data_IF_426700641564
#
_entry.id   IF_426700641564
#
_cell.length_a   1.000
_cell.length_b   1.000
_cell.length_c   1.000
_cell.angle_alpha   90.00
_cell.angle_beta   90.00
_cell.angle_gamma   90.00
#
_symmetry.space_group_name_H-M   'P 1'
#
loop_
_entity.id
_entity.type
_entity.pdbx_description
1 polymer ?
#
# COMPACT_ATOMS: atom_id res chain seq x y z
N UNK A 1 -4.61 26.17 6.31
CA UNK A 1 -3.90 24.79 6.54
C UNK A 1 -4.12 24.37 5.01
N UNK A 2 -3.23 24.17 4.36
CA UNK A 2 -3.71 23.08 3.63
C UNK A 2 -3.81 21.62 4.14
N UNK A 3 -5.66 20.69 3.96
CA UNK A 3 -6.06 20.25 4.47
C UNK A 3 -5.07 18.95 3.70
N UNK A 4 -4.72 17.44 4.11
CA UNK A 4 -4.25 16.96 3.67
C UNK A 4 -5.35 15.56 2.65
N UNK A 5 -4.75 15.77 1.02
CA UNK A 5 -5.51 15.23 0.34
C UNK A 5 -6.02 13.64 0.99
N UNK A 6 -5.38 12.90 1.21
CA UNK A 6 -5.88 11.73 1.79
C UNK A 6 -6.86 11.31 2.50
N UNK A 7 -6.95 12.23 3.22
CA UNK A 7 -8.16 12.97 4.39
C UNK A 7 -9.12 13.59 3.46
N UNK A 8 -9.00 14.45 3.26
CA UNK A 8 -10.19 15.52 1.90
C UNK A 8 -10.71 14.59 1.24
N UNK A 9 -10.01 13.83 0.18
CA UNK A 9 -10.56 12.71 -1.01
C UNK A 9 -10.87 11.29 -0.22
N UNK A 10 -10.88 11.72 1.13
CA UNK A 10 -10.95 9.70 1.25
C UNK A 10 -12.67 9.56 0.99
N UNK A 11 -13.26 8.54 0.94
CA UNK A 11 -14.58 7.72 0.49
C UNK A 11 -15.08 8.00 1.91
N UNK A 12 -16.41 8.91 1.86
CA UNK A 12 -17.15 8.72 2.96
C UNK A 12 -17.92 7.80 2.82
N UNK A 13 -18.84 7.05 2.09
CA UNK A 13 -19.40 6.43 1.68
C UNK A 13 -19.02 4.67 1.30
N UNK A 14 -19.70 3.62 1.04
CA UNK A 14 -19.01 2.36 0.23
C UNK A 14 -19.69 2.69 -1.26
N UNK A 15 -20.24 3.63 -1.52
CA UNK A 15 -20.69 3.33 -2.88
C UNK A 15 -18.92 4.25 -3.66
N UNK A 16 -18.75 5.50 -2.89
CA UNK A 16 -17.07 6.28 -3.37
C UNK A 16 -16.24 5.47 -3.25
N UNK A 17 -16.03 3.85 -2.51
CA UNK A 17 -14.80 3.34 -2.56
C UNK A 17 -14.35 2.60 -4.07
N UNK A 18 -12.95 3.09 -4.62
CA UNK A 18 -13.06 2.69 -5.57
C UNK A 18 -11.90 1.37 -5.66
N UNK A 19 -12.07 0.54 -7.01
CA UNK A 19 -11.41 -0.67 -6.95
C UNK A 19 -11.62 -1.84 -6.43
N UNK A 20 -12.81 -2.05 -4.88
CA UNK A 20 -13.55 -2.79 -4.42
C UNK A 20 -14.47 -3.35 -4.45
N UNK A 21 -14.99 -3.34 -5.30
CA UNK A 21 -16.64 -3.35 -5.81
C UNK A 21 -16.99 -4.58 -5.00
N UNK A 22 -16.64 -5.85 -5.26
CA UNK A 22 -16.95 -7.52 -4.52
C UNK A 22 -17.01 -6.88 -2.61
N UNK A 23 -15.87 -6.39 -2.71
CA UNK A 23 -16.35 -5.80 -1.15
C UNK A 23 -16.87 -5.01 -0.27
N UNK A 24 -17.32 -4.02 -1.10
CA UNK A 24 -18.20 -2.78 -1.18
C UNK A 24 -19.70 -3.60 -0.68
N UNK A 25 -20.11 -4.10 -2.29
CA UNK A 25 -21.43 -4.98 -2.29
C UNK A 25 -21.30 -5.88 -1.15
N UNK A 26 -20.78 -6.17 -0.43
CA UNK A 26 -20.49 -7.82 0.71
C UNK A 26 -20.97 -7.11 1.74
N UNK A 27 -20.14 -5.75 2.19
CA UNK A 27 -20.44 -4.45 3.05
C UNK A 27 -21.44 -4.06 3.30
N UNK A 28 -22.07 -3.31 1.97
CA UNK A 28 -23.49 -3.07 2.24
C UNK A 28 -24.43 -4.26 2.20
N UNK A 29 -24.35 -5.26 2.04
CA UNK A 29 -25.05 -6.68 2.44
C UNK A 29 -25.26 -6.68 4.22
N UNK A 30 -24.48 -6.46 5.14
CA UNK A 30 -24.13 -6.00 6.25
C UNK A 30 -25.16 -4.84 7.16
N UNK A 31 -25.29 -3.68 6.30
CA UNK A 31 -25.42 -2.21 6.42
C UNK A 31 -26.94 -2.67 6.61
N UNK A 32 -27.52 -3.29 5.36
CA UNK A 32 -28.92 -3.48 5.04
C UNK A 32 -29.72 -4.59 6.03
N UNK A 33 -28.51 -5.68 6.58
CA UNK A 33 -29.01 -6.91 7.42
C UNK A 33 -29.02 -6.29 8.69
N UNK A 34 -28.30 -5.16 9.04
CA UNK A 34 -28.04 -4.48 10.48
C UNK A 34 -27.30 -5.16 11.35
N UNK A 35 -26.83 -6.15 10.96
CA UNK A 35 -26.02 -7.02 11.37
C UNK A 35 -24.81 -7.80 10.64
N UNK A 36 -23.48 -8.05 11.52
CA UNK A 36 -22.25 -8.80 11.04
C UNK A 36 -21.44 -9.08 11.76
N UNK A 37 -20.37 -10.15 11.39
CA UNK A 37 -19.75 -11.08 11.96
C UNK A 37 -18.11 -9.78 12.83
N UNK A 38 -17.54 -10.57 13.01
CA UNK A 38 -15.86 -9.88 13.13
C UNK A 38 -15.61 -10.11 11.63
N UNK A 39 -15.03 -9.06 11.34
CA UNK A 39 -14.18 -9.33 9.66
C UNK A 39 -12.37 -9.04 9.90
N UNK A 40 -11.68 -9.54 8.84
CA UNK A 40 -10.46 -9.39 8.57
C UNK A 40 -10.55 -8.89 7.59
N UNK A 41 -9.71 -7.67 7.37
CA UNK A 41 -9.60 -7.09 5.91
C UNK A 41 -7.60 -7.12 6.19
N UNK A 42 -7.58 -7.99 5.26
CA UNK A 42 -6.09 -8.52 5.09
C UNK A 42 -5.39 -7.60 3.62
N UNK A 43 -4.56 -7.25 3.21
CA UNK A 43 -4.15 -6.76 1.82
C UNK A 43 -3.08 -5.66 1.83
N UNK A 44 -2.45 -5.14 0.68
CA UNK A 44 -1.23 -4.43 0.65
C UNK A 44 -1.78 -2.98 1.35
N UNK A 45 -0.66 -2.04 1.69
CA UNK A 45 -1.26 -0.99 2.24
C UNK A 45 -1.96 0.12 0.82
N UNK A 46 -2.74 0.79 1.25
CA UNK A 46 -3.12 2.08 0.10
C UNK A 46 -4.18 1.48 -0.45
N UNK A 47 -4.65 0.23 -0.27
CA UNK A 47 -6.28 -0.51 -0.95
C UNK A 47 -7.37 -0.13 -0.56
N UNK A 48 -7.23 0.71 0.52
CA UNK A 48 -8.58 0.79 0.92
C UNK A 48 -9.39 0.49 2.05
N UNK A 49 -8.63 -0.73 2.87
CA UNK A 49 -9.15 -1.58 4.19
C UNK A 49 -9.31 -0.47 5.24
N UNK A 50 -8.63 0.69 5.69
CA UNK A 50 -9.21 1.68 6.76
C UNK A 50 -10.50 2.76 6.37
N UNK A 51 -10.56 3.43 4.81
CA UNK A 51 -11.71 3.64 4.25
C UNK A 51 -13.19 2.74 4.09
N UNK A 52 -12.55 1.70 4.10
CA UNK A 52 -13.62 0.40 3.96
C UNK A 52 -14.47 0.68 5.27
N UNK A 53 -13.91 0.50 6.18
CA UNK A 53 -13.73 0.46 8.02
C UNK A 53 -14.73 1.42 8.70
N UNK A 54 -14.42 2.93 7.98
CA UNK A 54 -14.51 3.86 7.94
C UNK A 54 -16.63 4.12 7.61
N UNK A 55 -16.28 4.12 6.20
CA UNK A 55 -17.44 3.86 5.43
C UNK A 55 -18.62 2.90 6.08
N UNK A 56 -18.55 2.07 6.37
CA UNK A 56 -19.23 1.00 6.68
C UNK A 56 -19.77 1.00 8.32
N UNK A 57 -18.87 1.55 8.89
CA UNK A 57 -19.09 2.89 10.14
C UNK A 57 -20.49 3.44 9.96
N UNK A 58 -19.99 4.41 9.65
CA UNK A 58 -20.55 5.64 8.54
C UNK A 58 -22.17 4.86 8.58
N UNK A 59 -21.99 3.98 7.33
CA UNK A 59 -23.47 3.69 7.06
C UNK A 59 -23.98 3.11 7.54
N UNK A 60 -23.56 2.32 8.71
CA UNK A 60 -24.17 1.49 9.91
C UNK A 60 -25.03 2.16 11.25
N UNK A 61 -24.44 3.16 11.45
CA UNK A 61 -24.88 4.22 12.51
C UNK A 61 -25.21 5.49 12.12
N UNK A 62 -24.91 5.73 10.66
CA UNK A 62 -25.59 7.47 10.45
C UNK A 62 -24.71 8.59 11.51
N UNK A 63 -25.44 9.32 12.11
CA UNK A 63 -24.41 10.71 12.69
C UNK A 63 -24.06 9.97 14.08
N UNK A 64 -24.29 8.76 14.61
CA UNK A 64 -24.12 8.20 15.75
C UNK A 64 -22.85 7.17 15.46
N UNK A 65 -22.14 7.21 14.65
CA UNK A 65 -20.87 6.28 14.16
C UNK A 65 -19.87 6.85 15.05
N UNK A 66 -19.48 7.82 15.71
CA UNK A 66 -18.80 8.08 16.41
C UNK A 66 -18.69 7.69 18.52
N UNK A 67 -19.66 7.24 18.40
CA UNK A 67 -20.15 6.99 19.50
C UNK A 67 -19.75 5.23 19.38
N UNK A 68 -19.96 4.54 18.44
CA UNK A 68 -20.43 3.52 18.04
C UNK A 68 -18.92 2.95 17.62
N UNK A 69 -17.85 3.67 17.35
CA UNK A 69 -16.84 3.31 16.29
C UNK A 69 -15.50 3.84 17.11
N UNK A 70 -14.53 2.85 16.93
CA UNK A 70 -13.44 2.82 17.90
C UNK A 70 -12.21 2.58 17.17
N UNK A 71 -11.29 3.36 16.33
CA UNK A 71 -9.98 2.74 15.66
C UNK A 71 -8.97 3.09 16.38
N UNK A 72 -8.16 1.80 16.66
CA UNK A 72 -6.92 1.62 17.11
C UNK A 72 -6.08 1.48 16.15
N UNK A 73 -4.54 1.69 16.53
CA UNK A 73 -3.28 1.26 15.65
C UNK A 73 -2.94 0.33 16.65
N UNK A 74 -2.44 -1.24 16.40
CA UNK A 74 -2.08 -2.01 16.85
C UNK A 74 -0.49 -1.86 16.98
N UNK A 75 0.21 -1.18 16.53
CA UNK A 75 1.71 -0.68 15.94
C UNK A 75 2.15 0.44 17.09
N UNK A 76 1.06 1.31 17.72
CA UNK A 76 1.41 1.89 18.33
C UNK A 76 1.63 1.85 20.25
N UNK A 77 0.53 0.44 20.22
CA UNK A 77 1.31 -0.46 21.40
C UNK A 77 0.80 -2.04 21.01
N UNK A 78 1.25 -2.90 20.83
CA UNK A 78 1.63 -4.13 20.08
C UNK A 78 1.52 -4.98 21.36
N UNK A 79 1.54 -4.56 22.63
CA UNK A 79 1.36 -5.47 24.27
C UNK A 79 -0.26 -5.78 24.12
N UNK A 80 0.03 -6.50 25.45
CA UNK A 80 -1.33 -7.20 25.92
C UNK A 80 -2.26 -6.04 26.49
N UNK A 81 -1.69 -4.66 27.31
CA UNK A 81 -2.37 -4.45 27.64
C UNK A 81 -3.36 -3.10 26.58
N UNK A 82 -2.88 -2.68 25.45
CA UNK A 82 -4.08 -2.26 25.05
C UNK A 82 -5.31 -3.00 24.77
N UNK A 83 -5.09 -4.59 24.65
CA UNK A 83 -6.62 -5.28 24.51
C UNK A 83 -6.91 -5.07 25.77
N UNK A 84 -6.12 -5.26 27.40
CA UNK A 84 -6.97 -4.92 28.66
C UNK A 84 -7.54 -4.07 29.02
N UNK A 85 -7.01 -2.65 28.11
CA UNK A 85 -7.44 -1.69 28.81
C UNK A 85 -8.27 -1.08 27.86
N UNK A 86 -7.87 0.20 26.52
CA UNK A 86 -8.75 0.98 25.72
C UNK A 86 -9.78 -0.39 25.17
N UNK A 87 -9.70 -1.60 24.18
CA UNK A 87 -10.38 -2.20 23.66
C UNK A 87 -10.91 -2.55 25.00
N UNK A 88 -10.89 -3.24 25.80
CA UNK A 88 -11.60 -3.52 26.67
C UNK A 88 -12.89 -2.91 27.58
N UNK A 89 -12.37 -1.97 27.64
CA UNK A 89 -13.07 -1.12 28.30
C UNK A 89 -14.13 -0.07 27.18
N UNK A 90 -14.04 -0.06 25.88
CA UNK A 90 -14.76 0.14 24.95
C UNK A 90 -15.73 -0.90 24.82
N UNK A 91 -15.36 -2.32 24.96
CA UNK A 91 -16.25 -2.84 24.32
C UNK A 91 -17.22 -3.66 25.86
N UNK A 92 -16.88 -2.90 27.13
CA UNK A 92 -17.85 -3.18 27.98
C UNK A 92 -18.74 -2.26 28.36
N UNK A 93 -18.82 -0.80 27.32
CA UNK A 93 -20.03 0.17 27.31
C UNK A 93 -20.89 -0.58 26.61
N UNK A 94 -22.07 -0.10 26.59
CA UNK A 94 -23.54 -0.09 25.94
C UNK A 94 -23.30 0.49 24.69
N UNK A 95 -23.83 0.10 23.26
CA UNK A 95 -24.11 0.58 22.28
C UNK A 95 -24.74 1.94 22.50
N UNK A 96 -24.53 3.24 21.71
CA UNK A 96 -25.44 4.23 21.48
C UNK A 96 -26.75 4.16 20.61
N UNK A 97 -27.53 5.19 20.82
CA UNK A 97 -28.32 5.64 19.88
C UNK A 97 -29.15 4.69 19.39
N UNK A 98 -29.25 3.42 20.02
CA UNK A 98 -30.00 2.30 20.04
C UNK A 98 -29.43 1.23 18.87
N UNK A 99 -28.67 1.33 18.93
CA UNK A 99 -27.33 0.40 17.70
C UNK A 99 -27.71 -1.00 18.61
N UNK A 100 -27.51 -1.99 17.89
CA UNK A 100 -27.17 -3.37 18.54
C UNK A 100 -26.00 -3.63 19.03
N UNK A 101 -25.00 -3.45 18.27
CA UNK A 101 -23.31 -3.30 19.07
C UNK A 101 -22.89 -2.26 18.38
N UNK A 102 -20.89 -2.30 18.65
CA UNK A 102 -20.17 -1.13 18.77
C UNK A 102 -19.22 -2.00 17.67
N UNK A 103 -18.51 -1.00 16.86
CA UNK A 103 -17.37 -1.78 16.06
C UNK A 103 -16.24 -1.28 16.72
N UNK A 104 -15.09 -2.31 17.50
CA UNK A 104 -13.73 -2.03 17.04
C UNK A 104 -12.66 -2.01 15.75
N UNK A 105 -12.53 -1.27 15.28
CA UNK A 105 -11.15 -0.96 14.47
C UNK A 105 -9.84 -1.74 14.49
N UNK A 106 -9.28 -2.29 14.62
CA UNK A 106 -7.71 -2.62 14.75
C UNK A 106 -7.04 -2.62 13.36
N UNK A 107 -6.46 -1.63 13.35
CA UNK A 107 -5.39 -1.53 11.98
C UNK A 107 -3.86 -1.85 12.27
N UNK A 108 -2.97 -2.75 12.10
CA UNK A 108 -2.02 -3.11 11.67
C UNK A 108 -2.03 -4.25 12.96
N UNK A 109 -3.16 -5.15 12.83
CA UNK A 109 -3.47 -6.19 13.96
C UNK A 109 -2.09 -7.27 13.57
N UNK A 110 -1.68 -7.37 12.37
CA UNK A 110 -0.48 -8.47 12.57
C UNK A 110 0.86 -7.61 13.00
N UNK A 111 0.58 -6.58 13.61
CA UNK A 111 2.37 -6.35 14.46
C UNK A 111 1.71 -6.69 15.75
N UNK A 112 0.47 -7.24 16.10
CA UNK A 112 0.19 -7.85 17.64
C UNK A 112 1.20 -8.87 18.09
N UNK A 113 1.70 -8.81 19.07
CA UNK A 113 2.40 -10.16 20.05
C UNK A 113 1.17 -11.28 20.20
N UNK A 114 1.54 -12.49 19.91
CA UNK A 114 1.23 -13.44 20.06
C UNK A 114 0.34 -13.49 21.13
N UNK A 115 0.83 -13.37 22.55
CA UNK A 115 -0.25 -13.28 23.42
C UNK A 115 -1.53 -12.27 23.30
N UNK A 116 -0.90 -10.71 22.87
CA UNK A 116 -2.07 -9.85 23.19
C UNK A 116 -3.27 -10.53 21.56
N UNK A 117 -2.38 -11.25 20.88
CA UNK A 117 -3.84 -12.02 19.93
C UNK A 117 -4.45 -13.08 20.66
N UNK A 118 -3.79 -13.66 21.60
CA UNK A 118 -4.61 -14.39 22.29
C UNK A 118 -5.56 -13.83 23.67
N UNK A 119 -5.26 -12.72 24.12
CA UNK A 119 -5.83 -11.72 24.61
C UNK A 119 -7.13 -11.54 23.93
N UNK A 120 -6.69 -10.92 22.92
CA UNK A 120 -8.08 -10.08 21.95
C UNK A 120 -9.04 -11.38 21.42
N UNK A 121 -8.52 -12.53 21.21
CA UNK A 121 -9.48 -13.73 21.10
C UNK A 121 -10.63 -13.91 22.19
N UNK A 122 -10.18 -14.08 23.49
CA UNK A 122 -10.91 -14.13 24.32
C UNK A 122 -12.33 -12.68 24.70
N UNK A 123 -11.52 -11.50 24.60
CA UNK A 123 -12.44 -10.32 24.22
C UNK A 123 -13.00 -10.51 22.94
N UNK A 124 -12.87 -11.10 22.04
CA UNK A 124 -13.87 -10.85 21.10
C UNK A 124 -15.36 -11.74 20.85
N UNK A 125 -14.65 -13.41 21.79
CA UNK A 125 -15.28 -13.85 22.54
C UNK A 125 -16.55 -13.55 23.45
N UNK A 126 -16.15 -12.66 24.18
CA UNK A 126 -16.99 -12.28 26.00
C UNK A 126 -17.56 -11.38 25.36
N UNK A 127 -17.20 -10.05 24.42
CA UNK A 127 -17.97 -9.18 23.88
C UNK A 127 -18.71 -9.32 22.87
N UNK A 128 -18.91 -10.89 22.43
CA UNK A 128 -19.65 -10.79 20.82
C UNK A 128 -20.86 -10.48 20.39
N UNK A 129 -21.84 -10.23 21.54
CA UNK A 129 -22.93 -9.33 21.39
C UNK A 129 -23.04 -7.94 21.51
N UNK A 130 -22.18 -7.39 22.31
CA UNK A 130 -22.05 -5.91 22.23
C UNK A 130 -20.93 -4.94 21.20
N UNK A 131 -19.91 -5.98 20.97
CA UNK A 131 -19.20 -5.39 19.74
C UNK A 131 -18.71 -6.24 18.57
N UNK A 132 -18.70 -5.72 17.60
CA UNK A 132 -17.85 -6.39 16.26
C UNK A 132 -16.22 -5.86 16.53
N UNK A 133 -15.25 -7.08 15.97
CA UNK A 133 -14.33 -6.31 15.29
C UNK A 133 -13.87 -6.74 14.07
N UNK A 134 -13.17 -5.23 13.48
CA UNK A 134 -12.37 -5.55 12.13
C UNK A 134 -11.50 -5.35 12.50
N UNK A 135 -10.33 -6.42 11.96
CA UNK A 135 -8.89 -6.76 12.20
C UNK A 135 -8.46 -5.98 10.40
N UNK A 136 -7.68 -4.95 10.56
CA UNK A 136 -7.07 -4.51 9.10
C UNK A 136 -5.54 -5.46 9.87
N UNK A 137 -5.26 -5.71 8.15
CA UNK A 137 -3.62 -6.19 8.16
C UNK A 137 -2.95 -6.04 7.14
N UNK A 138 -1.82 -6.37 6.88
CA UNK A 138 -0.84 -6.39 5.78
C UNK A 138 -0.77 -7.90 5.47
N UNK A 139 -0.48 -8.63 5.87
CA UNK A 139 -0.41 -10.20 6.18
C UNK A 139 -1.03 -11.06 7.27
N UNK A 140 -2.05 -11.62 6.55
CA UNK A 140 -3.04 -12.10 7.56
C UNK A 140 -2.42 -13.64 7.81
N UNK A 141 -1.43 -14.34 7.09
CA UNK A 141 -0.16 -15.05 8.24
C UNK A 141 0.05 -14.79 9.43
N UNK A 142 0.14 -13.47 9.92
CA UNK A 142 1.08 -13.21 10.95
C UNK A 142 -0.35 -13.03 12.17
N UNK A 143 -1.54 -13.36 12.08
CA UNK A 143 -2.77 -13.75 12.51
C UNK A 143 -2.95 -15.13 13.24
N UNK A 144 -3.00 -15.41 14.38
CA UNK A 144 -3.17 -16.79 14.53
C UNK A 144 -4.77 -17.42 14.32
N UNK A 145 -4.71 -18.38 13.59
CA UNK A 145 -5.89 -19.46 13.20
C UNK A 145 -6.88 -19.50 14.15
N UNK A 146 -7.16 -19.47 15.81
CA UNK A 146 -8.41 -19.12 16.54
C UNK A 146 -9.06 -17.73 16.16
N UNK A 147 -8.76 -16.57 15.28
CA UNK A 147 -9.26 -15.24 14.86
C UNK A 147 -9.19 -15.43 13.97
N UNK A 148 -8.60 -15.71 12.97
CA UNK A 148 -8.70 -16.21 11.69
C UNK A 148 -10.36 -16.83 11.64
N UNK A 149 -10.33 -18.21 12.34
CA UNK A 149 -11.24 -18.74 12.22
C UNK A 149 -13.03 -18.10 12.52
N UNK A 150 -12.86 -17.28 13.42
CA UNK A 150 -13.95 -16.28 13.73
C UNK A 150 -14.56 -14.80 12.86
N UNK A 151 -13.53 -14.84 11.83
CA UNK A 151 -13.90 -13.63 11.16
C UNK A 151 -13.94 -14.29 9.96
N UNK A 152 -14.74 -13.25 9.45
CA UNK A 152 -15.28 -13.14 8.01
C UNK A 152 -14.01 -12.36 6.91
N UNK A 153 -13.27 -12.61 6.18
CA UNK A 153 -11.83 -12.85 5.71
C UNK A 153 -12.18 -11.99 4.25
N UNK A 154 -11.76 -10.30 3.99
CA UNK A 154 -12.06 -9.69 3.19
C UNK A 154 -10.43 -9.40 2.77
N UNK A 155 -10.04 -9.71 1.18
CA UNK A 155 -8.98 -9.71 0.94
C UNK A 155 -8.52 -8.80 -0.53
N UNK A 156 -8.12 -7.28 0.21
CA UNK A 156 -8.32 -6.39 -0.46
C UNK A 156 -7.14 -6.13 -1.61
N UNK A 157 -7.46 -6.52 -2.70
CA UNK A 157 -6.36 -6.70 -4.03
C UNK A 157 -5.52 -4.87 -4.05
N UNK A 158 -4.33 -4.88 -4.91
CA UNK A 158 -4.04 -3.80 -4.98
C UNK A 158 -4.85 -2.96 -6.22
N UNK A 159 -5.04 -2.20 -5.91
CA UNK A 159 -5.94 -1.31 -6.80
C UNK A 159 -5.37 -1.13 -8.54
N UNK A 160 -6.78 -1.12 -9.44
CA UNK A 160 -5.98 -1.51 -11.47
C UNK A 160 -5.75 0.08 -11.56
N UNK A 161 -4.89 0.45 -12.43
CA UNK A 161 -4.00 1.60 -12.93
C UNK A 161 -5.34 2.68 -13.34
N UNK A 162 -6.51 1.76 -13.76
CA UNK A 162 -7.63 2.59 -14.09
C UNK A 162 -8.09 3.18 -12.87
N UNK A 163 -8.51 2.41 -12.25
CA UNK A 163 -8.81 2.82 -11.05
C UNK A 163 -8.08 4.06 -10.21
N UNK A 164 -6.93 4.20 -9.89
CA UNK A 164 -5.96 5.26 -9.92
C UNK A 164 -5.96 6.21 -10.50
N UNK A 165 -5.70 5.88 -11.93
CA UNK A 165 -6.04 7.15 -12.33
C UNK A 165 -7.32 7.86 -12.62
N UNK A 166 -8.18 7.44 -12.83
CA UNK A 166 -9.72 8.08 -12.32
C UNK A 166 -9.62 8.81 -11.28
N UNK A 167 -9.01 7.77 -9.92
CA UNK A 167 -9.59 8.80 -9.30
C UNK A 167 -8.48 9.89 -9.11
N UNK A 168 -7.22 10.17 -9.27
CA UNK A 168 -6.32 11.41 -9.54
C UNK A 168 -6.92 12.31 -10.37
N UNK A 169 -7.48 11.73 -11.48
CA UNK A 169 -8.20 12.59 -12.74
C UNK A 169 -8.89 13.49 -11.61
N UNK A 170 -9.61 12.81 -11.33
CA UNK A 170 -10.89 13.45 -10.46
C UNK A 170 -10.50 15.00 -9.35
N UNK A 171 -9.34 14.60 -7.89
CA UNK A 171 -8.29 15.07 -7.61
C UNK A 171 -7.99 16.33 -8.71
N UNK A 172 -7.18 16.08 -9.61
CA UNK A 172 -6.46 17.57 -10.93
C UNK A 172 -7.96 18.54 -10.98
N UNK A 173 -8.81 18.14 -11.40
CA UNK A 173 -10.00 18.51 -11.51
C UNK A 173 -10.79 19.96 -10.57
N UNK A 174 -10.85 19.05 -9.41
CA UNK A 174 -11.29 19.99 -7.76
C UNK A 174 -10.37 20.47 -7.54
N UNK A 175 -8.98 20.49 -7.33
CA UNK A 175 -7.82 21.25 -7.30
C UNK A 175 -7.11 22.06 -8.46
N UNK A 176 -7.89 21.53 -9.60
CA UNK A 176 -7.77 23.06 -10.47
C UNK A 176 -6.11 22.83 -11.09
N UNK A 177 -4.92 21.50 -11.45
CA UNK A 177 -3.96 20.99 -11.39
C UNK A 177 -3.51 21.41 -13.05
N UNK A 178 -2.45 22.12 -13.01
CA UNK A 178 -1.44 22.34 -13.91
C UNK A 178 -0.91 20.97 -14.46
N UNK A 179 -0.84 19.90 -15.35
CA UNK A 179 -1.05 18.08 -15.12
C UNK A 179 -0.35 18.01 -16.62
N UNK A 180 0.60 18.12 -17.00
CA UNK A 180 1.74 17.23 -18.16
C UNK A 180 1.28 16.06 -18.62
N UNK A 181 1.68 16.07 -20.59
CA UNK A 181 0.91 14.54 -20.47
C UNK A 181 1.91 13.81 -20.14
N UNK A 182 1.43 12.94 -19.98
CA UNK A 182 1.84 11.29 -19.10
C UNK A 182 2.50 12.06 -17.79
N UNK A 183 2.25 12.77 -17.00
CA UNK A 183 2.31 12.95 -15.62
C UNK A 183 1.48 12.16 -14.74
N UNK A 184 0.47 11.86 -15.20
CA UNK A 184 -0.64 10.85 -14.51
C UNK A 184 -0.49 9.59 -14.94
N UNK A 185 0.35 9.07 -15.70
CA UNK A 185 0.62 7.61 -16.49
C UNK A 185 2.06 7.37 -15.28
N UNK A 186 2.90 8.33 -15.50
CA UNK A 186 4.09 8.33 -14.00
C UNK A 186 3.53 8.13 -12.48
N UNK A 187 2.62 8.64 -12.21
CA UNK A 187 2.07 8.36 -11.05
C UNK A 187 1.52 7.35 -10.44
N UNK A 188 0.79 6.84 -11.67
CA UNK A 188 0.26 5.50 -11.96
C UNK A 188 0.97 4.42 -11.72
N UNK A 189 2.17 4.18 -12.30
CA UNK A 189 3.13 3.84 -12.58
C UNK A 189 4.19 4.23 -11.24
N UNK A 190 3.84 4.87 -10.42
CA UNK A 190 5.03 4.65 -9.19
C UNK A 190 3.90 4.30 -7.70
N UNK A 191 2.48 4.36 -8.39
CA UNK A 191 1.61 4.21 -7.51
C UNK A 191 1.58 2.64 -6.74
N UNK A 192 1.69 1.37 -7.95
CA UNK A 192 1.61 0.35 -7.93
C UNK A 192 0.61 -0.27 -7.21
N UNK A 193 -0.69 0.37 -6.93
CA UNK A 193 -1.70 -0.28 -6.47
C UNK A 193 -2.11 0.39 -5.24
N UNK A 194 -1.13 1.12 -4.55
CA UNK A 194 -1.40 1.82 -3.29
C UNK A 194 -2.37 3.75 -4.07
N UNK A 195 -2.83 3.48 -3.51
CA UNK A 195 -4.10 5.07 -3.77
C UNK A 195 -3.40 6.24 -2.78
N UNK A 196 -2.72 5.64 -1.66
CA UNK A 196 -2.48 6.87 -1.03
C UNK A 196 -1.05 7.42 -1.00
N UNK A 197 -0.25 6.72 -1.42
CA UNK A 197 1.16 6.96 -2.31
C UNK A 197 0.70 7.40 -3.40
N UNK A 198 -0.15 7.28 -4.35
CA UNK A 198 -0.53 8.29 -5.40
C UNK A 198 -1.19 9.36 -5.02
N UNK A 199 -2.13 9.76 -4.33
CA UNK A 199 -2.11 10.68 -4.00
C UNK A 199 -1.50 11.63 -3.04
N UNK A 200 -0.68 11.34 -1.96
CA UNK A 200 0.46 11.88 -1.91
C UNK A 200 1.48 12.16 -2.47
N UNK A 201 1.92 11.60 -3.60
CA UNK A 201 2.92 11.73 -4.20
C UNK A 201 2.55 13.15 -5.46
N UNK A 202 1.30 13.42 -5.95
CA UNK A 202 0.53 14.09 -6.20
C UNK A 202 0.47 15.44 -5.65
N UNK A 203 -0.18 15.56 -4.60
CA UNK A 203 -0.02 17.13 -3.18
C UNK A 203 1.14 16.98 -3.31
N UNK A 204 2.59 15.89 -3.14
CA UNK A 204 3.94 16.57 -2.90
C UNK A 204 4.22 17.65 -4.32
N UNK A 205 4.27 17.21 -5.36
CA UNK A 205 4.27 17.68 -6.95
C UNK A 205 3.59 18.83 -6.39
N UNK A 206 2.27 19.25 -6.58
CA UNK A 206 1.82 20.24 -6.54
C UNK A 206 2.05 21.87 -5.52
N UNK A 207 2.43 20.92 -4.55
CA UNK A 207 3.21 22.11 -3.28
C UNK A 207 4.53 22.78 -3.66
N UNK A 208 4.81 22.40 -5.15
CA UNK A 208 6.31 22.80 -5.78
C UNK A 208 5.94 24.42 -6.49
N UNK A 209 4.69 24.16 -6.87
CA UNK A 209 4.05 25.94 -7.32
C UNK A 209 4.64 25.69 -8.67
N UNK A 210 4.57 24.54 -9.35
CA UNK A 210 5.11 24.64 -10.81
C UNK A 210 4.53 23.44 -11.75
N UNK A 211 4.05 23.33 -12.72
CA UNK A 211 2.97 21.91 -13.70
C UNK A 211 3.49 21.15 -13.29
N UNK A 212 2.54 20.11 -12.94
CA UNK A 212 2.90 18.59 -12.85
C UNK A 212 3.62 17.81 -13.46
N UNK A 213 5.11 17.84 -14.20
CA UNK A 213 5.60 16.99 -15.76
C UNK A 213 5.51 15.60 -14.72
N UNK A 214 6.32 14.51 -15.49
CA UNK A 214 7.01 13.50 -14.88
C UNK A 214 8.27 13.74 -14.65
N UNK A 215 8.97 14.68 -14.76
CA UNK A 215 9.94 15.03 -14.03
C UNK A 215 10.09 15.78 -12.34
N UNK A 216 8.95 16.11 -12.44
CA UNK A 216 8.67 16.81 -11.15
C UNK A 216 8.24 15.34 -10.24
N UNK A 217 7.27 14.71 -10.79
CA UNK A 217 7.20 13.41 -10.57
C UNK A 217 7.83 12.66 -9.91
N UNK A 218 9.02 12.11 -10.60
CA UNK A 218 9.98 11.56 -10.56
C UNK A 218 10.76 11.82 -9.60
N UNK A 219 11.60 13.21 -9.38
CA UNK A 219 11.66 13.63 -8.16
C UNK A 219 11.31 13.76 -6.95
N UNK A 220 9.91 14.39 -6.30
CA UNK A 220 9.47 13.86 -5.51
C UNK A 220 8.86 12.79 -4.71
N UNK A 221 9.00 11.67 -5.56
CA UNK A 221 8.72 10.01 -5.31
C UNK A 221 9.89 10.00 -5.25
N UNK A 222 11.27 10.01 -5.20
CA UNK A 222 12.47 9.13 -5.68
C UNK A 222 12.43 8.10 -6.34
N UNK A 223 11.58 8.47 -7.48
CA UNK A 223 11.64 7.29 -8.16
C UNK A 223 12.35 7.87 -9.87
N UNK A 224 13.24 7.05 -10.16
CA UNK A 224 13.40 6.86 -11.60
C UNK A 224 11.74 6.70 -11.86
N UNK A 225 12.57 7.51 -13.89
CA UNK A 225 10.95 7.39 -14.90
C UNK A 225 11.35 5.57 -15.27
N UNK A 226 10.38 4.75 -15.67
CA UNK A 226 10.50 3.81 -16.24
C UNK A 226 11.69 3.41 -17.60
N UNK A 227 11.32 4.52 -18.25
CA UNK A 227 12.28 4.66 -19.61
C UNK A 227 13.71 5.00 -18.85
N UNK A 228 14.16 5.47 -18.31
CA UNK A 228 15.72 5.69 -17.44
C UNK A 228 16.09 4.06 -17.18
N UNK A 229 15.74 3.80 -16.33
CA UNK A 229 15.43 2.28 -15.62
C UNK A 229 16.14 1.02 -16.96
N UNK A 230 14.69 1.50 -17.78
CA UNK A 230 14.63 0.89 -19.16
C UNK A 230 16.22 0.89 -20.10
N UNK A 231 16.43 2.15 -19.95
CA UNK A 231 17.58 2.62 -20.53
C UNK A 231 18.99 1.94 -20.27
N UNK A 232 18.82 2.30 -18.60
CA UNK A 232 20.19 1.61 -18.09
C UNK A 232 20.37 0.12 -18.46
N UNK A 233 19.29 -1.11 -18.68
CA UNK A 233 19.59 -2.27 -19.25
C UNK A 233 19.81 -2.50 -20.22
N UNK A 234 19.10 -1.85 -20.81
CA UNK A 234 19.60 -2.03 -22.43
C UNK A 234 20.70 -1.77 -22.92
N UNK A 235 21.45 -0.13 -21.94
CA UNK A 235 22.66 -0.13 -22.49
C UNK A 235 23.74 -1.41 -21.71
N UNK A 236 23.69 -1.86 -20.49
CA UNK A 236 23.88 -3.14 -20.29
C UNK A 236 23.98 -4.40 -21.06
N UNK A 237 23.08 -4.54 -21.65
CA UNK A 237 22.69 -6.02 -22.55
C UNK A 237 23.41 -5.77 -23.89
N UNK A 238 23.46 -4.54 -24.10
CA UNK A 238 24.10 -4.17 -25.21
C UNK A 238 25.73 -3.91 -25.06
N UNK A 239 26.53 -4.23 -23.93
CA UNK A 239 28.13 -4.50 -24.03
C UNK A 239 28.74 -3.19 -23.26
N UNK A 240 27.52 -2.25 -23.25
CA UNK A 240 27.82 -0.90 -23.16
C UNK A 240 27.94 -0.15 -21.90
N UNK A 241 28.92 -1.25 -20.64
CA UNK A 241 28.99 -1.07 -19.51
C UNK A 241 29.50 0.15 -18.44
N UNK A 242 30.46 1.37 -19.28
CA UNK A 242 30.53 2.28 -18.93
C UNK A 242 29.28 3.11 -19.13
N UNK A 243 28.59 3.26 -20.18
CA UNK A 243 27.76 4.12 -20.39
C UNK A 243 26.04 3.81 -19.38
N UNK A 244 26.16 2.20 -19.22
CA UNK A 244 25.06 1.59 -18.48
C UNK A 244 25.24 2.90 -16.84
N UNK A 245 26.86 2.00 -16.27
CA UNK A 245 26.97 2.90 -14.82
C UNK A 245 26.87 4.21 -14.98
N UNK A 246 27.35 4.85 -15.33
CA UNK A 246 26.86 6.25 -15.59
C UNK A 246 25.99 6.53 -15.77
N UNK A 247 24.83 6.30 -16.39
CA UNK A 247 23.53 6.52 -16.38
C UNK A 247 22.63 6.06 -14.84
N UNK A 248 23.37 5.14 -14.25
CA UNK A 248 22.92 4.77 -13.16
C UNK A 248 23.21 5.72 -12.03
N UNK A 249 24.27 6.21 -12.08
CA UNK A 249 25.11 7.13 -11.28
C UNK A 249 24.10 8.59 -11.04
N UNK A 250 23.94 8.82 -12.40
CA UNK A 250 22.80 9.81 -12.86
C UNK A 250 21.54 10.21 -11.72
N UNK A 251 20.94 8.69 -11.85
CA UNK A 251 19.71 8.15 -11.57
C UNK A 251 19.80 8.20 -9.78
N UNK A 252 21.10 7.66 -9.41
CA UNK A 252 21.06 7.35 -8.09
C UNK A 252 21.48 9.04 -7.13
N UNK A 253 22.10 9.75 -8.17
CA UNK A 253 22.32 11.41 -7.39
C UNK A 253 21.06 12.55 -7.61
N UNK A 254 20.64 12.30 -9.01
CA UNK A 254 19.59 13.37 -9.44
C UNK A 254 18.22 12.97 -8.63
N UNK A 255 17.76 11.91 -8.26
CA UNK A 255 16.59 11.69 -7.44
C UNK A 255 17.03 10.86 -6.08
N UNK A 256 18.27 10.85 -5.79
CA UNK A 256 18.61 10.46 -3.90
C UNK A 256 17.99 8.86 -4.28
N UNK A 257 18.02 7.74 -4.74
CA UNK A 257 17.84 6.87 -4.71
C UNK A 257 18.68 6.19 -4.27
N UNK A 258 18.12 4.94 -3.06
CA UNK A 258 19.00 3.94 -2.43
C UNK A 258 19.20 2.71 -3.97
N UNK A 259 20.02 2.17 -3.32
CA UNK A 259 20.60 0.81 -4.14
C UNK A 259 19.37 -0.37 -4.03
N UNK A 260 18.52 -0.25 -2.56
CA UNK A 260 17.13 -1.22 -2.93
C UNK A 260 16.09 -0.53 -3.74
N UNK A 261 15.82 0.78 -3.98
CA UNK A 261 14.80 1.23 -4.97
C UNK A 261 14.89 1.05 -6.41
N UNK A 262 16.38 1.43 -6.62
CA UNK A 262 17.01 1.06 -7.86
C UNK A 262 17.18 -0.32 -8.25
N UNK A 263 17.39 -1.64 -7.39
CA UNK A 263 17.31 -2.75 -7.63
C UNK A 263 16.14 -3.54 -7.96
N UNK A 264 14.85 -2.78 -7.00
CA UNK A 264 13.27 -3.37 -7.07
C UNK A 264 13.00 -2.85 -8.44
N UNK A 265 13.43 -1.75 -8.78
CA UNK A 265 12.50 -1.23 -9.96
C UNK A 265 13.32 -1.61 -11.52
N UNK A 266 14.42 -1.87 -11.34
CA UNK A 266 15.58 -3.02 -11.85
C UNK A 266 14.53 -4.40 -12.82
N UNK A 267 14.21 -4.94 -11.34
CA UNK A 267 13.60 -6.34 -11.42
C UNK A 267 12.53 -5.92 -11.78
N UNK A 268 11.70 -5.36 -11.75
CA UNK A 268 10.07 -5.07 -12.65
C UNK A 268 10.68 -5.15 -14.12
N UNK A 269 11.35 -4.35 -14.38
CA UNK A 269 11.61 -4.24 -16.25
C UNK A 269 12.13 -5.25 -16.63
N UNK A 270 13.41 -6.42 -15.69
CA UNK A 270 13.67 -7.51 -16.44
C UNK A 270 12.44 -8.13 -17.74
N UNK A 271 11.44 -8.30 -16.70
CA UNK A 271 10.10 -9.23 -17.40
C UNK A 271 9.92 -8.08 -18.76
N UNK A 272 9.72 -7.25 -19.35
CA UNK A 272 10.13 -6.62 -20.48
C UNK A 272 11.06 -6.89 -21.06
N UNK A 273 12.44 -6.86 -21.35
CA UNK A 273 13.40 -6.66 -21.56
C UNK A 273 13.69 -8.14 -22.82
N UNK A 274 13.85 -7.78 -24.17
CA UNK A 274 13.91 -8.33 -25.23
C UNK A 274 14.79 -9.39 -25.37
N UNK A 275 15.17 -10.18 -24.34
CA UNK A 275 16.08 -11.51 -24.29
C UNK A 275 15.34 -12.78 -24.05
N UNK A 276 16.20 -13.82 -24.09
CA UNK A 276 15.70 -15.20 -23.89
C UNK A 276 15.18 -15.79 -22.70
N UNK A 277 14.19 -16.55 -22.25
CA UNK A 277 13.64 -16.85 -21.05
C UNK A 277 14.91 -17.37 -20.03
N UNK A 278 16.03 -17.85 -20.71
CA UNK A 278 16.92 -18.29 -19.77
C UNK A 278 17.85 -16.90 -19.15
N UNK A 279 17.56 -16.57 -20.23
CA UNK A 279 18.29 -14.81 -19.35
C UNK A 279 17.64 -13.94 -18.95
N UNK A 280 16.63 -14.17 -18.58
CA UNK A 280 15.97 -13.76 -17.64
C UNK A 280 15.94 -14.47 -16.63
N UNK A 281 15.86 -15.81 -16.69
CA UNK A 281 15.89 -16.38 -15.26
C UNK A 281 17.32 -15.69 -14.69
N UNK A 282 18.51 -16.09 -15.21
CA UNK A 282 19.63 -15.57 -14.55
C UNK A 282 19.20 -14.00 -14.56
N UNK A 283 18.89 -13.37 -14.91
CA UNK A 283 18.67 -12.17 -14.28
C UNK A 283 18.22 -11.75 -13.26
N UNK A 284 16.91 -12.77 -12.85
CA UNK A 284 16.00 -12.72 -11.85
C UNK A 284 16.83 -13.16 -10.56
N UNK A 285 17.62 -14.37 -10.78
CA UNK A 285 18.21 -15.27 -9.70
C UNK A 285 19.67 -14.17 -9.66
N UNK A 286 19.89 -13.84 -9.92
CA UNK A 286 21.43 -12.59 -9.63
C UNK A 286 20.59 -11.21 -9.13
N UNK A 287 19.36 -10.45 -10.13
CA UNK A 287 18.58 -9.67 -9.02
C UNK A 287 18.50 -10.07 -7.47
N UNK A 288 18.00 -10.90 -7.28
CA UNK A 288 17.46 -11.16 -6.03
C UNK A 288 18.82 -11.33 -4.81
N UNK A 289 19.96 -12.11 -5.64
CA UNK A 289 21.48 -12.34 -4.74
C UNK A 289 21.82 -10.76 -4.61
N UNK A 290 21.55 -9.56 -5.27
CA UNK A 290 22.00 -8.45 -5.12
C UNK A 290 21.66 -8.01 -4.04
N UNK A 291 20.00 -8.12 -4.37
CA UNK A 291 19.21 -7.44 -3.16
C UNK A 291 19.00 -7.77 -1.79
N UNK A 292 19.30 -8.94 -1.51
CA UNK A 292 19.84 -9.63 -0.23
C UNK A 292 21.08 -9.04 0.08
N UNK A 293 21.98 -9.00 -0.68
CA UNK A 293 23.74 -7.62 -0.37
C UNK A 293 23.33 -6.78 0.27
N UNK A 294 22.80 -6.33 -0.26
CA UNK A 294 22.29 -4.64 -0.10
C UNK A 294 21.53 -4.73 1.58
N UNK A 295 20.44 -5.60 1.22
CA UNK A 295 20.03 -5.45 3.16
C UNK A 295 20.51 -5.68 3.74
N UNK A 296 21.75 -6.84 3.42
CA UNK A 296 22.52 -6.87 4.48
C UNK A 296 24.16 -6.01 5.12
N UNK A 297 23.63 -4.91 4.05
CA UNK A 297 24.63 -3.47 4.45
C UNK A 297 26.17 -3.68 3.63
N UNK A 298 26.07 -4.80 2.14
CA UNK A 298 26.81 -4.30 1.41
C UNK A 298 26.58 -2.97 0.39
N UNK A 299 27.82 -1.95 -0.21
CA UNK A 299 27.97 -1.38 -0.17
C UNK A 299 27.05 -1.24 -1.98
N UNK A 300 25.77 -0.46 -1.81
CA UNK A 300 24.70 -0.60 -3.38
C UNK A 300 25.56 -0.04 -4.19
N UNK A 301 26.24 0.61 -4.34
CA UNK A 301 26.64 1.12 -5.70
C UNK A 301 27.79 0.03 -6.50
N UNK A 302 28.60 -1.02 -5.67
CA UNK A 302 29.37 -1.51 -5.92
C UNK A 302 28.43 -3.23 -6.35
N UNK A 303 27.19 -3.31 -5.66
CA UNK A 303 26.30 -4.49 -6.42
C UNK A 303 25.39 -4.28 -7.16
N UNK A 304 24.92 -3.01 -7.52
CA UNK A 304 24.53 -2.56 -8.90
C UNK A 304 24.98 -2.49 -10.00
N UNK A 305 26.18 -1.78 -9.42
CA UNK A 305 27.37 -2.24 -11.17
C UNK A 305 27.82 -3.61 -11.48
N UNK A 306 28.00 -4.84 -10.22
CA UNK A 306 27.59 -6.07 -10.37
C UNK A 306 26.77 -6.77 -11.15
N UNK A 307 25.89 -5.93 -10.72
CA UNK A 307 24.15 -6.52 -11.72
C UNK A 307 24.70 -6.04 -12.63
N UNK A 308 25.18 -4.99 -13.32
CA UNK A 308 25.33 -4.53 -14.93
C UNK A 308 26.68 -4.92 -15.38
N UNK A 309 27.35 -5.57 -14.93
CA UNK A 309 28.38 -6.53 -15.09
C UNK A 309 28.05 -7.86 -15.66
N UNK A 310 27.28 -8.34 -15.15
CA UNK A 310 26.50 -9.74 -15.25
C UNK A 310 25.33 -9.70 -16.44
N UNK A 311 24.84 -8.35 -16.84
CA UNK A 311 24.26 -8.44 -17.66
C UNK A 311 24.93 -7.74 -18.90
N UNK A 312 26.05 -7.38 -19.41
CA UNK A 312 27.06 -7.26 -20.19
C UNK A 312 27.42 -9.02 -20.58
N UNK A 313 27.65 -9.90 -19.72
CA UNK A 313 27.76 -11.34 -20.27
C UNK A 313 27.02 -11.65 -20.36
N UNK A 314 25.77 -11.68 -20.09
CA UNK A 314 24.54 -12.01 -20.63
C UNK A 314 23.93 -11.78 -22.42
N UNK A 315 24.51 -10.25 -22.59
CA UNK A 315 23.93 -9.50 -23.55
C UNK A 315 24.93 -10.16 -24.91
N UNK A 316 26.25 -10.42 -24.34
CA UNK A 316 26.90 -10.96 -25.22
C UNK A 316 26.69 -12.88 -25.83
N UNK A 317 26.42 -13.41 -25.18
CA UNK A 317 25.43 -14.95 -25.23
C UNK A 317 24.49 -14.99 -25.91
N UNK A 318 23.85 -13.45 -26.35
CA UNK A 318 22.53 -13.43 -27.56
C UNK A 318 22.85 -12.92 -28.57
#
# INVERSE_FOLDING_TARGET
>A
MNEIWTEKYRPKTLDEVVGQKSITDRLKGYVEAKNMSHLMFAGSPGTGKTTCALALARSMYGDSWRGNFIELNASDDRGIDVVRGKIKDFARTAPVDGAEFKIIFLDESDALTNDAQGALRRTMEKYSKTCRFILSCNYSSKIIDPIQSRCAVFRFRPLSNEDIREYLERICREESLEVEEGALDALVYIARGDMRRAVNTLQTADSLGVPISVDVISKVSGSANEEEIMGILTSALAGRFTEASSKLDKVMIDYGLSGQDIIRQMHSQIFKLSVDTESKVKLIDKTGEIEFRIIEGSNEKIQLEALLAYMVLIGEKN
#
